data_IF_440009844659
#
_entry.id   IF_440009844659
#
_cell.length_a   1.000
_cell.length_b   1.000
_cell.length_c   1.000
_cell.angle_alpha   90.00
_cell.angle_beta   90.00
_cell.angle_gamma   90.00
#
_symmetry.space_group_name_H-M   'P 1'
#
loop_
_entity.id
_entity.type
_entity.pdbx_description
1 polymer ?
#
# COMPACT_ATOMS: atom_id res chain seq x y z
N UNK A 1 -11.14 4.61 -15.32
CA UNK A 1 -12.07 5.25 -14.24
C UNK A 1 -11.41 5.02 -12.87
N UNK A 2 -11.12 6.04 -12.84
CA UNK A 2 -10.35 6.79 -11.18
C UNK A 2 -11.11 6.02 -10.20
N UNK A 3 -10.77 5.25 -9.14
CA UNK A 3 -11.29 4.38 -8.04
C UNK A 3 -12.46 5.25 -6.94
N UNK A 4 -13.28 5.35 -6.73
CA UNK A 4 -14.25 5.38 -5.96
C UNK A 4 -13.82 5.83 -4.88
N UNK A 5 -13.68 7.05 -3.84
CA UNK A 5 -13.50 7.08 -2.82
C UNK A 5 -13.81 6.29 -1.80
N UNK A 6 -14.72 5.34 -1.80
CA UNK A 6 -14.89 4.35 -0.79
C UNK A 6 -14.14 3.15 -1.47
N UNK A 7 -13.84 2.92 -2.57
CA UNK A 7 -12.64 2.03 -3.25
C UNK A 7 -10.99 2.81 -2.50
N UNK A 8 -10.70 3.81 -2.67
CA UNK A 8 -9.80 4.45 -1.63
C UNK A 8 -9.46 4.10 -0.83
N UNK A 9 -10.69 4.24 0.33
CA UNK A 9 -10.92 4.16 1.45
C UNK A 9 -10.50 2.53 1.70
N UNK A 10 -11.05 1.67 0.93
CA UNK A 10 -10.57 0.03 1.13
C UNK A 10 -9.20 0.04 0.95
N UNK A 11 -8.40 0.44 0.20
CA UNK A 11 -6.98 0.27 -0.53
C UNK A 11 -6.01 0.23 0.72
N UNK A 12 -6.41 1.49 1.11
CA UNK A 12 -5.79 2.40 2.74
C UNK A 12 -6.14 1.27 3.70
N UNK A 13 -7.60 0.76 3.74
CA UNK A 13 -7.57 -0.29 4.87
C UNK A 13 -6.86 -1.49 4.54
N UNK A 14 -6.56 -1.89 3.39
CA UNK A 14 -6.01 -3.33 2.87
C UNK A 14 -4.30 -2.85 3.36
N UNK A 15 -3.88 -1.71 2.98
CA UNK A 15 -2.54 -1.27 3.16
C UNK A 15 -2.26 -1.15 4.62
N UNK A 16 -3.03 -1.26 5.49
CA UNK A 16 -2.78 -0.66 6.56
C UNK A 16 -3.11 -2.00 7.25
N UNK A 17 -3.57 -3.09 7.31
CA UNK A 17 -3.43 -4.37 7.01
C UNK A 17 -2.41 -5.10 6.49
N UNK A 18 -1.69 -4.98 5.52
CA UNK A 18 -0.34 -5.24 5.12
C UNK A 18 0.77 -4.69 6.04
N UNK A 19 0.91 -3.74 6.32
CA UNK A 19 1.68 -3.33 6.65
C UNK A 19 2.13 -3.95 8.68
N UNK A 20 0.58 -3.72 8.96
CA UNK A 20 0.74 -4.49 10.37
C UNK A 20 1.28 -6.19 10.06
N UNK A 21 0.67 -7.22 9.30
CA UNK A 21 1.19 -7.88 9.53
C UNK A 21 2.63 -8.14 8.56
N UNK A 22 3.61 -7.38 7.80
CA UNK A 22 4.68 -7.27 7.65
C UNK A 22 5.58 -7.87 8.69
N UNK A 23 6.70 -8.84 8.21
CA UNK A 23 7.24 -9.66 9.39
C UNK A 23 8.28 -8.45 10.09
N UNK A 24 8.96 -7.95 9.25
CA UNK A 24 9.73 -6.84 9.85
C UNK A 24 8.92 -5.26 9.47
N UNK A 25 8.16 -4.53 10.64
CA UNK A 25 7.55 -3.60 9.83
C UNK A 25 8.21 -2.15 9.86
N UNK A 26 9.23 -2.31 10.64
CA UNK A 26 10.09 -1.24 10.99
C UNK A 26 11.69 -1.20 10.50
N UNK A 27 11.36 -2.53 9.26
CA UNK A 27 12.51 -2.60 8.33
C UNK A 27 12.96 -1.65 7.74
N UNK A 28 13.70 -0.99 6.46
CA UNK A 28 12.93 -0.44 5.01
C UNK A 28 13.11 -1.37 3.92
N UNK A 29 12.22 -1.04 3.34
CA UNK A 29 11.59 -2.26 2.36
C UNK A 29 11.29 -1.69 0.95
N UNK A 30 11.18 -0.70 0.91
CA UNK A 30 11.32 0.44 -0.46
C UNK A 30 11.43 1.42 -0.59
N UNK A 31 12.62 2.01 -1.51
CA UNK A 31 12.79 3.70 -1.82
C UNK A 31 11.48 3.41 -3.07
N UNK A 32 10.36 4.35 -2.53
CA UNK A 32 9.70 5.54 -3.20
C UNK A 32 9.80 6.59 -2.99
N UNK A 33 10.13 7.37 -4.69
CA UNK A 33 10.17 8.79 -4.50
C UNK A 33 11.52 9.19 -5.37
N UNK A 34 11.64 10.70 -5.90
CA UNK A 34 12.91 10.97 -6.09
C UNK A 34 13.86 11.59 -5.00
N UNK A 35 14.81 10.63 -3.97
CA UNK A 35 15.15 10.68 -3.15
C UNK A 35 15.96 9.56 -2.38
N UNK A 36 15.48 8.54 -2.39
CA UNK A 36 16.24 6.65 -2.26
C UNK A 36 15.90 7.02 -0.70
N UNK A 37 14.51 7.20 0.17
CA UNK A 37 14.28 7.18 1.44
C UNK A 37 13.66 6.15 1.22
N UNK A 38 14.65 4.90 1.94
CA UNK A 38 13.76 3.80 2.09
C UNK A 38 13.30 3.93 3.75
N UNK A 39 11.69 3.96 2.95
CA UNK A 39 10.41 3.46 3.90
C UNK A 39 10.05 1.99 4.53
N UNK A 40 10.40 2.11 5.99
CA UNK A 40 9.61 0.90 6.53
C UNK A 40 8.28 0.54 6.15
N UNK A 41 7.76 -0.47 6.80
CA UNK A 41 5.97 -0.74 6.17
C UNK A 41 5.64 0.16 6.72
N UNK A 42 5.74 0.40 8.29
CA UNK A 42 5.10 1.36 9.21
C UNK A 42 5.29 2.75 8.38
N UNK A 43 6.57 3.26 8.27
CA UNK A 43 5.92 4.58 7.56
C UNK A 43 5.79 5.04 6.25
N UNK A 44 5.91 3.60 5.25
CA UNK A 44 5.24 3.48 3.86
C UNK A 44 3.59 3.49 4.33
N UNK A 45 3.08 3.15 5.29
CA UNK A 45 1.29 3.51 5.73
C UNK A 45 1.03 4.53 6.28
N UNK A 46 1.90 4.79 6.90
CA UNK A 46 1.55 6.36 7.38
C UNK A 46 1.86 7.67 5.68
N UNK A 47 2.53 7.60 5.26
CA UNK A 47 2.75 8.00 4.15
C UNK A 47 1.81 7.84 3.39
N UNK A 48 0.82 6.52 3.04
CA UNK A 48 -0.27 6.72 2.36
C UNK A 48 -1.51 7.01 3.12
N UNK A 49 -1.94 6.78 4.50
CA UNK A 49 -2.73 7.04 5.23
C UNK A 49 -3.01 8.87 5.34
N UNK A 50 -1.57 9.75 5.66
CA UNK A 50 -1.56 10.99 5.00
C UNK A 50 -1.62 11.86 4.03
N UNK A 51 -1.49 11.02 2.79
CA UNK A 51 -1.42 11.01 1.32
C UNK A 51 -0.18 12.11 1.34
N UNK A 52 0.80 11.73 1.53
CA UNK A 52 1.95 12.11 1.28
C UNK A 52 2.29 11.89 0.14
N UNK A 53 3.60 12.65 -0.89
CA UNK A 53 4.03 12.50 -2.15
C UNK A 53 3.99 11.17 -2.29
N UNK A 54 5.06 10.01 -1.51
CA UNK A 54 4.98 9.04 -1.26
C UNK A 54 3.76 7.78 -1.51
N UNK A 55 2.96 8.68 -0.34
CA UNK A 55 1.61 7.88 -0.33
C UNK A 55 0.69 7.70 -1.18
N UNK A 56 0.72 9.06 -2.14
CA UNK A 56 -0.28 8.98 -3.38
C UNK A 56 0.58 8.29 -4.50
N UNK A 57 1.33 8.29 -4.48
CA UNK A 57 2.40 7.79 -5.84
C UNK A 57 1.92 6.11 -5.52
N UNK A 58 2.28 5.85 -4.42
CA UNK A 58 1.31 3.89 -3.43
C UNK A 58 0.09 4.07 -4.34
N UNK A 59 -0.64 5.21 -3.71
CA UNK A 59 -2.18 4.61 -4.01
C UNK A 59 -2.23 4.65 -5.19
N UNK A 60 -1.82 5.35 -6.34
CA UNK A 60 -2.14 5.87 -7.94
C UNK A 60 -1.56 4.14 -8.19
N UNK A 61 -0.51 3.41 -8.03
CA UNK A 61 -0.14 2.36 -8.20
C UNK A 61 -1.25 0.99 -7.95
N UNK A 62 -1.56 1.16 -6.65
CA UNK A 62 -2.48 0.47 -6.17
C UNK A 62 -3.52 0.95 -6.83
N UNK A 63 -4.25 1.91 -7.39
CA UNK A 63 -5.34 2.50 -8.25
C UNK A 63 -5.06 1.50 -9.53
N UNK A 64 -3.94 1.75 -9.99
CA UNK A 64 -3.85 1.19 -11.13
C UNK A 64 -3.77 -0.69 -11.08
N UNK A 65 -3.65 -1.17 -10.51
CA UNK A 65 -3.72 -2.46 -10.22
C UNK A 65 -4.95 -2.60 -10.07
N UNK A 66 -6.16 -2.11 -9.18
CA UNK A 66 -7.57 -2.08 -9.08
C UNK A 66 -8.59 -2.17 -10.82
N UNK A 67 -7.81 -1.19 -11.22
CA UNK A 67 -8.45 -0.73 -12.83
C UNK A 67 -7.80 -2.14 -13.52
N UNK A 68 -6.88 -3.09 -13.17
CA UNK A 68 -6.62 -4.08 -14.39
C UNK A 68 -7.21 -5.22 -13.69
N UNK A 69 -7.20 -5.75 -12.68
CA UNK A 69 -7.75 -7.02 -11.78
C UNK A 69 -8.85 -6.95 -10.69
N UNK A 70 -9.44 -5.72 -10.64
CA UNK A 70 -10.64 -5.01 -10.06
C UNK A 70 -10.15 -4.99 -8.16
N UNK A 71 -11.22 -4.43 -7.45
CA UNK A 71 -10.72 -3.88 -5.99
C UNK A 71 -10.29 -5.31 -5.28
N UNK A 72 -11.26 -6.30 -5.46
CA UNK A 72 -10.94 -6.96 -5.03
C UNK A 72 -10.00 -7.81 -4.08
N UNK A 73 -9.65 -8.21 -5.58
CA UNK A 73 -8.38 -9.28 -6.12
C UNK A 73 -6.77 -8.30 -5.55
N UNK A 74 -6.67 -6.88 -5.46
CA UNK A 74 -5.72 -5.97 -4.67
C UNK A 74 -5.72 -6.26 -3.53
N UNK A 75 -6.89 -5.76 -2.97
CA UNK A 75 -7.26 -6.28 -1.87
C UNK A 75 -6.75 -7.47 -0.91
N UNK A 76 -7.20 -8.32 -1.65
CA UNK A 76 -6.24 -10.02 -1.06
C UNK A 76 -5.26 -10.34 -1.01
N UNK A 77 -5.04 -9.41 -2.24
CA UNK A 77 -3.06 -9.72 -2.23
C UNK A 77 -2.55 -8.93 -1.60
N UNK A 78 -2.86 -7.72 -0.65
CA UNK A 78 -2.35 -7.09 0.10
C UNK A 78 -2.50 -7.72 1.44
N UNK A 79 -3.66 -7.87 1.85
CA UNK A 79 -4.11 -8.31 3.24
C UNK A 79 -3.95 -10.14 3.31
N UNK A 80 -3.33 -10.76 2.10
CA UNK A 80 -3.01 -12.10 2.30
C UNK A 80 -1.76 -12.37 2.91
N UNK A 81 -1.47 -12.74 4.26
CA UNK A 81 -0.69 -13.73 5.06
C UNK A 81 0.76 -13.83 3.86
N UNK A 82 1.80 -13.11 4.17
CA UNK A 82 3.37 -13.76 2.93
C UNK A 82 3.24 -15.10 3.53
N UNK A 83 3.56 -16.18 2.64
CA UNK A 83 3.60 -18.13 2.80
C UNK A 83 4.70 -18.02 3.82
N UNK A 84 4.34 -18.57 5.39
CA UNK A 84 5.39 -19.04 5.98
C UNK A 84 6.44 -20.02 5.39
N UNK A 85 7.76 -18.99 5.24
CA UNK A 85 9.07 -20.48 4.90
C UNK A 85 8.84 -21.71 5.08
#
# INVERSE_FOLDING_TARGET
>A
MAPSPADKQKLKDAFNIWAKNYPAPDQPIIGFGPGNAMLSAKELNEAVQKETADGKSMLEALEYGVQREGIDKVVERLTRKPPKP
#
